data_IF_285353271961
#
_entry.id   IF_285353271961
#
_cell.length_a   1.000
_cell.length_b   1.000
_cell.length_c   1.000
_cell.angle_alpha   90.00
_cell.angle_beta   90.00
_cell.angle_gamma   90.00
#
_symmetry.space_group_name_H-M   'P 1'
#
loop_
_entity.id
_entity.type
_entity.pdbx_description
1 polymer ?
#
# COMPACT_ATOMS: atom_id res chain seq x y z
N UNK A 1 -11.27 -14.45 60.82
CA UNK A 1 -9.77 -14.66 60.18
C UNK A 1 -10.05 -14.65 58.67
N UNK A 2 -10.19 -13.41 58.02
CA UNK A 2 -10.51 -13.70 56.47
C UNK A 2 -9.30 -13.88 55.26
N UNK A 3 -9.39 -14.80 54.73
CA UNK A 3 -7.74 -15.24 53.93
C UNK A 3 -8.56 -14.06 52.87
N UNK A 4 -7.79 -13.44 52.46
CA UNK A 4 -7.48 -12.86 50.99
C UNK A 4 -6.38 -13.38 49.96
N UNK A 5 -7.49 -14.27 49.25
CA UNK A 5 -6.75 -14.44 48.19
C UNK A 5 -6.58 -13.99 46.61
N UNK A 6 -5.10 -12.95 46.50
CA UNK A 6 -4.85 -12.10 45.81
C UNK A 6 -4.85 -12.72 44.64
N UNK A 7 -5.84 -12.53 43.67
CA UNK A 7 -5.73 -13.13 42.55
C UNK A 7 -5.04 -12.16 41.45
N UNK A 8 -3.82 -13.25 41.16
CA UNK A 8 -2.91 -12.54 40.83
C UNK A 8 -2.69 -12.56 39.02
N UNK A 9 -3.80 -11.46 38.41
CA UNK A 9 -3.64 -11.16 37.08
C UNK A 9 -2.19 -11.54 36.65
N UNK A 10 -1.73 -12.20 35.69
CA UNK A 10 -0.95 -12.68 34.94
C UNK A 10 -0.41 -11.15 34.18
N UNK A 11 0.53 -11.05 34.33
CA UNK A 11 1.08 -9.87 33.59
C UNK A 11 2.01 -10.40 32.44
N UNK A 12 1.21 -11.00 31.37
CA UNK A 12 1.77 -11.00 30.15
C UNK A 12 2.92 -10.11 29.86
N UNK A 13 4.40 -10.88 29.32
CA UNK A 13 4.79 -10.28 28.84
C UNK A 13 4.98 -9.25 28.04
N UNK A 14 5.26 -8.14 27.87
CA UNK A 14 5.23 -6.85 26.32
C UNK A 14 5.35 -7.76 25.14
N UNK A 15 6.90 -8.74 25.79
CA UNK A 15 6.98 -9.79 24.22
C UNK A 15 6.28 -10.46 23.87
N UNK A 16 5.44 -10.83 24.98
CA UNK A 16 3.99 -11.90 24.34
C UNK A 16 2.78 -11.40 24.38
N UNK A 17 2.31 -10.16 24.37
CA UNK A 17 1.63 -8.98 24.05
C UNK A 17 1.72 -8.99 22.71
N UNK A 18 3.29 -8.95 22.29
CA UNK A 18 3.56 -8.59 20.82
C UNK A 18 3.21 -9.91 19.73
N UNK A 19 3.09 -10.92 20.41
CA UNK A 19 2.88 -11.95 19.34
C UNK A 19 1.56 -12.61 19.36
N UNK A 20 0.75 -11.77 18.28
CA UNK A 20 -0.29 -12.11 17.63
C UNK A 20 -0.08 -12.38 16.10
N UNK A 21 -0.73 -13.25 16.32
CA UNK A 21 -0.59 -14.17 14.53
C UNK A 21 -0.60 -13.53 13.68
N UNK A 22 -1.20 -12.33 13.28
CA UNK A 22 -1.05 -11.68 12.23
C UNK A 22 0.05 -10.67 12.37
N UNK A 23 0.51 -10.28 14.14
CA UNK A 23 1.76 -9.36 13.49
C UNK A 23 2.81 -10.40 13.14
N UNK A 24 2.67 -11.66 13.49
CA UNK A 24 3.75 -12.61 13.25
C UNK A 24 3.69 -13.03 11.39
N UNK A 25 2.69 -12.42 10.87
CA UNK A 25 2.70 -12.63 9.24
C UNK A 25 2.93 -11.36 8.81
N UNK A 26 3.11 -10.27 8.89
CA UNK A 26 3.84 -8.93 8.84
C UNK A 26 4.94 -9.05 8.67
N UNK A 27 5.71 -9.62 10.03
CA UNK A 27 7.42 -9.37 9.91
C UNK A 27 7.72 -10.84 9.23
N UNK A 28 7.24 -11.92 8.80
CA UNK A 28 7.18 -13.15 7.88
C UNK A 28 7.43 -12.52 6.14
N UNK A 29 5.83 -11.60 5.82
CA UNK A 29 6.01 -11.34 4.47
C UNK A 29 7.45 -10.42 4.68
N UNK A 30 7.16 -9.29 5.10
CA UNK A 30 8.79 -8.55 4.64
C UNK A 30 10.09 -9.47 5.04
N UNK A 31 10.55 -10.22 5.50
CA UNK A 31 11.07 -11.19 5.29
C UNK A 31 11.23 -11.79 4.09
N UNK A 32 10.05 -12.00 3.69
CA UNK A 32 10.27 -12.75 2.11
C UNK A 32 10.66 -11.78 0.96
N UNK A 33 9.75 -9.85 1.25
CA UNK A 33 10.18 -9.68 0.05
C UNK A 33 11.84 -8.81 0.19
N UNK A 34 12.10 -8.94 1.78
CA UNK A 34 13.50 -8.31 1.73
C UNK A 34 14.72 -9.63 1.34
N UNK A 35 14.30 -10.53 1.12
CA UNK A 35 15.22 -12.17 0.68
C UNK A 35 15.00 -12.25 -0.54
N UNK A 36 13.87 -11.34 -1.04
CA UNK A 36 13.18 -11.64 -2.61
C UNK A 36 14.13 -10.26 -3.21
N UNK A 37 15.24 -9.57 -2.77
CA UNK A 37 15.84 -8.49 -2.98
C UNK A 37 14.78 -6.88 -2.96
N UNK A 38 13.94 -7.03 -1.90
CA UNK A 38 13.01 -5.28 -2.46
C UNK A 38 13.63 -4.79 -1.18
N UNK A 39 13.38 -3.21 -1.37
CA UNK A 39 13.42 -2.43 -0.33
C UNK A 39 11.68 -2.19 0.47
N UNK A 40 12.40 -2.36 1.48
CA UNK A 40 10.88 -1.89 2.29
C UNK A 40 11.34 -0.75 3.56
N UNK A 41 10.07 -0.02 3.69
CA UNK A 41 9.64 1.03 4.72
C UNK A 41 8.74 0.85 5.76
N UNK A 42 8.97 1.13 7.20
CA UNK A 42 8.00 0.61 7.87
C UNK A 42 6.86 2.05 7.90
N UNK A 43 5.33 1.69 8.23
CA UNK A 43 4.44 2.54 8.18
C UNK A 43 3.88 2.68 9.60
N UNK A 44 3.75 3.74 9.57
CA UNK A 44 2.47 4.12 11.31
C UNK A 44 1.16 2.94 10.52
N UNK A 45 0.53 2.61 11.63
CA UNK A 45 -0.52 2.25 11.46
C UNK A 45 -1.78 2.93 11.33
N UNK A 46 -2.47 2.40 10.47
CA UNK A 46 -3.75 3.16 10.52
C UNK A 46 -3.30 4.83 9.74
N UNK A 47 -2.37 4.93 9.13
CA UNK A 47 -1.86 6.53 8.87
C UNK A 47 -1.68 6.25 7.37
N UNK A 48 -1.21 5.02 6.60
CA UNK A 48 0.02 4.70 5.79
C UNK A 48 1.24 5.44 5.26
N UNK A 49 1.24 6.56 6.34
CA UNK A 49 2.27 7.40 6.55
C UNK A 49 3.73 6.79 6.72
N UNK A 50 4.69 6.81 5.91
CA UNK A 50 5.91 6.05 6.72
C UNK A 50 6.78 7.05 8.32
N UNK A 51 7.25 5.92 8.80
CA UNK A 51 7.45 6.06 9.55
C UNK A 51 8.78 7.37 10.10
N UNK A 52 9.32 7.66 9.34
CA UNK A 52 10.28 8.49 9.53
C UNK A 52 9.56 9.51 8.07
N UNK A 53 9.28 11.23 8.48
CA UNK A 53 8.18 12.00 7.31
C UNK A 53 9.46 12.27 6.23
N UNK A 54 10.24 12.47 6.88
CA UNK A 54 11.40 13.47 5.97
C UNK A 54 12.25 12.20 5.70
N UNK A 55 12.79 12.37 4.27
CA UNK A 55 13.91 11.47 4.03
C UNK A 55 13.43 9.97 3.98
N UNK A 56 12.52 9.56 4.24
CA UNK A 56 12.20 7.93 4.49
C UNK A 56 12.42 7.30 3.06
N UNK A 57 12.08 7.81 1.98
CA UNK A 57 12.53 7.35 0.40
C UNK A 57 14.21 7.33 0.12
N UNK A 58 14.87 8.18 0.96
CA UNK A 58 16.31 7.52 1.07
C UNK A 58 16.82 6.49 1.26
N UNK A 59 17.88 5.46 0.42
CA UNK A 59 18.29 4.18 0.33
C UNK A 59 18.55 3.76 2.08
N UNK A 60 19.08 4.63 2.71
CA UNK A 60 20.17 4.42 3.84
C UNK A 60 18.78 4.16 5.12
N UNK A 61 17.08 4.84 4.84
CA UNK A 61 16.11 4.73 5.79
C UNK A 61 15.22 3.46 5.37
N UNK A 62 15.69 2.85 4.24
CA UNK A 62 14.88 1.68 4.19
C UNK A 62 15.39 0.03 4.17
N UNK A 63 14.61 -1.03 4.77
CA UNK A 63 15.20 -1.92 5.32
C UNK A 63 15.46 -3.25 4.19
N UNK A 64 16.77 -3.50 3.66
CA UNK A 64 17.17 -4.02 2.74
C UNK A 64 17.94 -5.30 3.31
N UNK A 65 18.12 -5.78 4.91
CA UNK A 65 18.68 -7.12 5.05
C UNK A 65 17.76 -7.63 6.23
N UNK A 66 17.57 -8.65 6.13
CA UNK A 66 16.76 -9.68 6.86
C UNK A 66 16.79 -9.96 8.17
N UNK A 67 17.88 -9.32 8.76
CA UNK A 67 18.67 -9.27 9.89
C UNK A 67 17.73 -8.04 10.66
N UNK A 68 17.53 -6.82 10.18
CA UNK A 68 16.91 -4.89 10.62
C UNK A 68 15.37 -5.49 10.48
N UNK A 69 14.83 -6.44 10.10
CA UNK A 69 13.52 -6.90 10.04
C UNK A 69 12.50 -6.38 11.32
N UNK A 70 13.32 -7.59 12.46
CA UNK A 70 12.22 -7.74 13.62
C UNK A 70 12.26 -6.25 14.58
N UNK A 71 13.72 -5.35 14.59
CA UNK A 71 13.81 -4.32 15.49
C UNK A 71 13.05 -3.02 14.18
N UNK A 72 13.16 -3.28 13.18
CA UNK A 72 12.00 -1.97 12.30
C UNK A 72 10.92 -2.19 12.59
N UNK A 73 10.38 -3.45 11.94
CA UNK A 73 8.78 -3.83 12.03
C UNK A 73 8.13 -4.53 13.63
N UNK A 74 8.26 -3.88 14.68
CA UNK A 74 8.04 -4.33 15.65
C UNK A 74 7.20 -2.95 16.38
N UNK A 75 5.95 -3.62 16.87
CA UNK A 75 5.01 -3.12 17.62
C UNK A 75 4.13 -3.17 16.55
N UNK A 76 3.92 -3.51 14.87
CA UNK A 76 2.65 -4.16 14.08
C UNK A 76 2.43 -2.86 13.51
N UNK A 77 4.04 -2.54 12.76
CA UNK A 77 3.87 -1.32 11.64
C UNK A 77 3.74 -2.64 10.72
N UNK A 78 2.61 -1.38 9.42
CA UNK A 78 2.75 -2.32 8.01
C UNK A 78 3.91 -1.66 7.23
N UNK A 79 3.74 -2.33 6.32
CA UNK A 79 4.67 -2.11 5.50
C UNK A 79 4.30 -1.50 4.03
N UNK A 80 5.12 -0.25 4.08
CA UNK A 80 5.43 0.55 2.79
C UNK A 80 6.27 -0.45 1.40
N UNK A 81 6.09 -0.23 0.20
CA UNK A 81 7.36 -0.73 -0.94
C UNK A 81 7.38 0.75 -1.58
N UNK A 82 8.55 1.35 -1.41
CA UNK A 82 9.13 1.89 -2.40
C UNK A 82 9.09 1.61 -4.20
N UNK A 83 8.06 2.22 -4.50
CA UNK A 83 8.18 1.98 -6.04
C UNK A 83 9.23 2.23 -6.91
N UNK A 84 9.71 3.18 -6.92
CA UNK A 84 11.01 3.61 -8.11
C UNK A 84 12.38 2.82 -7.67
N UNK A 85 12.85 2.14 -6.38
CA UNK A 85 13.72 1.65 -5.53
C UNK A 85 13.74 0.54 -6.22
N UNK A 86 12.32 -0.54 -6.00
CA UNK A 86 12.11 -2.30 -6.67
C UNK A 86 11.82 -2.20 -8.10
N UNK A 87 11.89 -0.76 -8.89
CA UNK A 87 11.65 -0.76 -10.45
C UNK A 87 10.20 -1.28 -10.37
N UNK A 88 9.18 -0.76 -9.74
CA UNK A 88 7.80 -1.00 -9.72
C UNK A 88 7.22 0.18 -10.12
N UNK A 89 5.55 0.29 -10.30
CA UNK A 89 4.99 0.81 -10.41
C UNK A 89 3.14 0.34 -10.08
N UNK A 90 2.82 0.95 -9.30
CA UNK A 90 1.02 0.77 -9.24
C UNK A 90 -0.28 1.45 -9.72
N UNK A 91 -0.56 0.28 -10.20
CA UNK A 91 -2.47 1.16 -10.52
C UNK A 91 -3.37 0.82 -9.59
N UNK A 92 -3.89 1.84 -9.19
CA UNK A 92 -4.82 1.77 -8.21
C UNK A 92 -6.48 2.41 -8.57
N UNK A 93 -7.48 1.76 -8.41
CA UNK A 93 -8.62 1.86 -8.97
C UNK A 93 -9.30 2.65 -8.13
N UNK A 94 -9.92 3.38 -7.86
CA UNK A 94 -10.58 4.13 -7.00
C UNK A 94 -12.11 4.47 -7.45
N UNK A 95 -12.47 4.78 -8.92
CA UNK A 95 -13.78 4.40 -9.10
C UNK A 95 -14.00 3.28 -10.13
N UNK A 96 -14.31 2.05 -10.04
CA UNK A 96 -14.35 0.56 -10.98
C UNK A 96 -15.02 1.23 -11.94
N UNK A 97 -16.10 1.46 -11.91
CA UNK A 97 -17.25 2.24 -13.15
C UNK A 97 -16.07 2.84 -14.17
N UNK A 98 -16.06 4.25 -13.35
CA UNK A 98 -15.76 4.81 -14.51
C UNK A 98 -14.22 4.68 -14.92
N UNK A 99 -13.59 4.00 -14.28
CA UNK A 99 -12.09 3.59 -14.82
C UNK A 99 -12.50 2.25 -16.03
N UNK A 100 -13.53 1.54 -15.90
CA UNK A 100 -13.81 0.73 -16.90
C UNK A 100 -14.07 1.38 -18.02
N UNK A 101 -14.70 2.55 -18.01
CA UNK A 101 -15.35 3.17 -19.76
C UNK A 101 -14.31 4.20 -19.60
N UNK A 102 -13.65 4.55 -19.21
CA UNK A 102 -11.58 5.43 -19.49
C UNK A 102 -10.88 4.14 -20.64
N UNK A 103 -10.80 3.36 -19.86
CA UNK A 103 -9.93 2.26 -20.41
C UNK A 103 -10.88 1.41 -21.82
N UNK A 104 -11.84 1.61 -21.76
CA UNK A 104 -12.82 1.08 -23.17
C UNK A 104 -12.59 2.70 -24.64
N UNK A 105 -12.81 3.41 -23.56
CA UNK A 105 -12.58 4.16 -24.56
C UNK A 105 -10.79 4.58 -25.51
N UNK A 106 -9.82 4.16 -24.33
CA UNK A 106 -8.56 3.58 -24.96
C UNK A 106 -8.48 2.65 -25.72
N UNK A 107 -9.51 1.58 -25.85
CA UNK A 107 -9.38 0.10 -26.30
C UNK A 107 -8.80 -0.88 -25.65
N UNK A 108 -8.41 -0.32 -24.23
CA UNK A 108 -7.92 -1.26 -23.20
C UNK A 108 -9.09 -2.28 -22.29
N UNK A 109 -8.37 -3.70 -22.04
CA UNK A 109 -9.34 -4.13 -20.98
C UNK A 109 -8.16 -3.71 -20.00
N UNK A 110 -9.37 -3.33 -18.58
CA UNK A 110 -9.08 -2.86 -17.31
C UNK A 110 -8.63 -4.03 -16.50
N UNK A 111 -9.87 -5.04 -16.52
CA UNK A 111 -10.15 -6.14 -15.59
C UNK A 111 -8.66 -7.20 -16.24
N UNK A 112 -7.92 -7.36 -17.49
CA UNK A 112 -7.00 -7.93 -17.79
C UNK A 112 -5.53 -7.53 -17.59
N UNK A 113 -5.63 -5.97 -17.25
CA UNK A 113 -4.41 -4.94 -17.32
C UNK A 113 -4.20 -5.38 -15.52
N UNK A 114 -5.40 -5.23 -14.62
CA UNK A 114 -5.28 -5.62 -13.50
C UNK A 114 -5.04 -6.94 -12.78
N UNK A 115 -5.37 -8.39 -13.53
CA UNK A 115 -4.53 -9.56 -13.72
C UNK A 115 -3.61 -9.87 -14.37
N UNK A 116 -2.95 -8.72 -15.01
CA UNK A 116 -1.34 -9.20 -15.68
C UNK A 116 -0.67 -9.02 -14.48
N UNK A 117 -1.01 -8.04 -13.46
CA UNK A 117 0.06 -7.22 -12.49
C UNK A 117 -0.05 -7.52 -11.18
N UNK A 118 0.78 -7.91 -10.27
CA UNK A 118 0.44 -8.46 -8.79
C UNK A 118 -0.31 -7.70 -7.94
N UNK A 119 -1.47 -8.37 -7.42
CA UNK A 119 -2.80 -7.89 -6.89
C UNK A 119 -2.25 -7.74 -5.51
N UNK A 120 -2.71 -6.27 -5.12
CA UNK A 120 -2.72 -6.33 -3.53
C UNK A 120 -3.69 -5.63 -3.00
N UNK A 121 -3.74 -6.92 -1.69
CA UNK A 121 -5.27 -7.13 -1.16
C UNK A 121 -5.31 -6.62 0.12
N UNK A 122 -5.92 -5.38 0.02
CA UNK A 122 -6.19 -4.46 1.08
C UNK A 122 -7.70 -4.79 1.59
N UNK A 123 -8.44 -5.45 0.79
CA UNK A 123 -10.13 -5.29 0.50
C UNK A 123 -10.25 -6.68 -0.33
N UNK A 124 -11.42 -7.49 0.09
CA UNK A 124 -11.92 -8.43 -0.84
C UNK A 124 -12.39 -7.56 -2.05
N UNK A 125 -12.20 -7.91 -3.50
CA UNK A 125 -11.75 -7.51 -4.73
C UNK A 125 -11.26 -6.06 -4.80
N UNK A 126 -9.86 -6.17 -4.19
CA UNK A 126 -8.87 -5.08 -4.64
C UNK A 126 -9.07 -4.50 -5.49
N UNK A 127 -8.90 -2.91 -5.84
CA UNK A 127 -8.85 -2.12 -7.32
C UNK A 127 -7.15 -1.96 -7.46
N UNK A 128 -6.31 -2.75 -6.95
CA UNK A 128 -5.26 -2.45 -7.30
C UNK A 128 -3.76 -3.46 -7.64
N UNK A 129 -2.91 -2.92 -8.05
CA UNK A 129 -2.32 -3.81 -8.75
C UNK A 129 -0.59 -3.43 -9.02
N UNK A 130 0.58 -3.98 -8.79
CA UNK A 130 1.94 -3.63 -8.84
C UNK A 130 2.60 -4.31 -10.63
N UNK A 131 2.98 -3.63 -11.04
CA UNK A 131 3.63 -3.80 -12.55
C UNK A 131 5.04 -3.51 -12.30
N UNK A 132 6.11 -4.39 -12.58
CA UNK A 132 7.95 -4.16 -13.38
C UNK A 132 7.66 -3.21 -14.29
N UNK A 133 8.56 -1.61 -14.08
CA UNK A 133 8.94 -1.49 -14.49
C UNK A 133 9.61 -1.57 -15.92
N UNK A 134 9.35 -1.69 -17.13
CA UNK A 134 10.35 -1.33 -17.83
C UNK A 134 11.98 -1.21 -18.31
N UNK A 135 12.81 -2.41 -18.34
CA UNK A 135 14.23 -1.93 -18.33
C UNK A 135 14.24 -0.74 -19.43
N UNK A 136 14.72 0.37 -19.30
CA UNK A 136 15.32 1.58 -20.39
C UNK A 136 14.07 2.77 -20.49
N UNK A 137 12.75 2.51 -19.75
CA UNK A 137 11.73 3.19 -19.47
C UNK A 137 12.22 4.66 -18.75
N UNK A 138 11.74 5.40 -19.39
CA UNK A 138 12.00 7.14 -18.20
C UNK A 138 11.76 7.41 -16.98
N UNK A 139 12.42 7.18 -16.46
CA UNK A 139 12.64 7.54 -14.86
C UNK A 139 11.54 8.96 -14.73
N UNK A 140 11.91 9.93 -15.21
CA UNK A 140 11.50 11.29 -15.12
C UNK A 140 10.11 11.39 -15.68
N UNK A 141 8.93 10.27 -16.15
CA UNK A 141 7.77 9.84 -16.49
C UNK A 141 7.21 9.04 -15.03
N UNK A 142 8.03 8.30 -14.59
CA UNK A 142 7.51 8.09 -12.99
C UNK A 142 6.69 9.01 -11.89
N UNK A 143 5.85 9.11 -12.07
CA UNK A 143 5.33 10.12 -11.03
C UNK A 143 4.10 9.59 -10.24
N UNK A 144 3.58 10.52 -9.51
CA UNK A 144 1.73 10.37 -8.78
C UNK A 144 1.39 11.18 -9.93
N UNK A 145 0.35 10.04 -10.67
CA UNK A 145 -0.27 10.80 -11.38
C UNK A 145 -2.41 9.98 -10.95
N UNK A 146 -2.60 11.17 -10.54
CA UNK A 146 -4.42 11.42 -10.51
C UNK A 146 -5.30 11.54 -11.90
N UNK A 147 -5.91 10.71 -12.19
CA UNK A 147 -7.17 11.03 -12.84
C UNK A 147 -7.98 11.04 -12.34
N UNK A 148 -8.36 12.48 -12.56
CA UNK A 148 -9.92 12.90 -11.48
C UNK A 148 -11.50 13.43 -12.90
N UNK A 149 -12.07 13.26 -12.31
CA UNK A 149 -12.96 14.00 -13.18
C UNK A 149 -14.51 14.40 -12.22
N UNK A 150 -14.66 15.81 -12.71
CA UNK A 150 -15.26 16.31 -12.16
C UNK A 150 -16.57 16.03 -12.09
N UNK A 151 -17.45 15.79 -10.69
CA UNK A 151 -18.91 15.49 -10.42
C UNK A 151 -19.58 16.40 -11.29
N UNK A 152 -20.00 17.95 -11.49
CA UNK A 152 -20.38 18.63 -12.09
C UNK A 152 -20.77 17.41 -13.51
N UNK A 153 -19.27 17.44 -14.29
CA UNK A 153 -19.51 17.55 -15.71
C UNK A 153 -19.79 15.19 -15.55
N UNK A 154 -19.62 14.56 -14.41
CA UNK A 154 -21.01 13.36 -14.35
C UNK A 154 -22.15 13.70 -14.40
N UNK A 155 -22.48 14.58 -14.00
CA UNK A 155 -24.26 14.95 -13.52
C UNK A 155 -24.10 15.64 -15.05
N UNK A 156 -23.97 16.34 -15.65
CA UNK A 156 -24.38 16.89 -16.62
C UNK A 156 -24.25 15.46 -17.66
N UNK A 157 -24.11 14.48 -17.57
CA UNK A 157 -23.98 13.04 -18.48
C UNK A 157 -24.75 12.48 -18.06
N UNK A 158 -25.40 12.80 -17.20
CA UNK A 158 -26.57 11.85 -16.36
C UNK A 158 -26.11 10.56 -15.64
N UNK A 159 -24.37 10.54 -15.70
CA UNK A 159 -24.20 9.36 -14.58
C UNK A 159 -24.23 9.82 -13.48
N UNK A 160 -24.20 8.38 -12.45
CA UNK A 160 -24.17 8.34 -11.15
C UNK A 160 -23.32 8.78 -10.18
N UNK A 161 -22.98 10.29 -9.18
CA UNK A 161 -21.87 11.07 -8.77
C UNK A 161 -22.86 10.85 -7.47
N UNK A 162 -21.61 10.07 -6.06
CA UNK A 162 -21.60 9.88 -5.01
C UNK A 162 -21.80 11.30 -4.24
N UNK A 163 -20.93 12.59 -4.93
CA UNK A 163 -20.74 13.91 -4.18
C UNK A 163 -21.20 14.47 -4.99
N UNK A 164 -21.34 15.31 -4.34
CA UNK A 164 -22.47 16.64 -5.35
C UNK A 164 -21.62 17.85 -6.00
N UNK A 165 -20.12 18.11 -5.47
CA UNK A 165 -19.49 19.21 -6.05
C UNK A 165 -18.01 18.51 -6.14
N UNK A 166 -16.85 19.07 -6.72
CA UNK A 166 -15.70 18.88 -6.95
C UNK A 166 -14.83 17.52 -7.84
N UNK A 167 -14.19 17.15 -7.41
CA UNK A 167 -13.38 16.23 -8.99
C UNK A 167 -13.13 14.89 -7.57
N UNK A 168 -14.05 13.96 -8.34
CA UNK A 168 -14.24 12.28 -7.87
C UNK A 168 -12.67 11.67 -8.47
N UNK A 169 -11.69 11.54 -7.81
CA UNK A 169 -10.15 10.32 -7.68
C UNK A 169 -11.35 9.27 -8.87
N UNK A 170 -10.37 8.71 -10.07
CA UNK A 170 -10.84 7.69 -10.31
C UNK A 170 -9.95 6.36 -10.41
N UNK A 171 -8.58 7.12 -10.55
CA UNK A 171 -7.38 5.93 -10.46
C UNK A 171 -6.21 7.04 -9.95
N UNK A 172 -5.36 6.07 -9.67
CA UNK A 172 -4.26 6.49 -9.42
C UNK A 172 -3.22 5.43 -10.30
N UNK A 173 -2.09 6.11 -10.83
CA UNK A 173 -0.57 5.67 -11.25
C UNK A 173 0.64 5.99 -10.26
N UNK A 174 1.14 5.23 -9.80
CA UNK A 174 1.93 6.02 -8.79
C UNK A 174 3.47 4.97 -9.16
N UNK A 175 4.31 5.69 -9.50
CA UNK A 175 6.06 4.64 -9.73
C UNK A 175 7.27 6.31 -9.07
N UNK A 176 8.50 5.77 -9.16
CA UNK A 176 9.54 6.35 -8.41
C UNK A 176 9.63 6.66 -7.62
N UNK A 177 9.29 8.28 -6.86
CA UNK A 177 9.86 8.22 -5.28
C UNK A 177 8.43 7.95 -4.66
N UNK A 178 7.86 7.48 -4.61
CA UNK A 178 6.30 7.54 -3.99
C UNK A 178 6.29 5.68 -3.78
N UNK A 179 5.70 5.34 -2.30
CA UNK A 179 5.49 4.17 -2.11
C UNK A 179 4.15 3.96 -2.13
N UNK A 180 4.11 2.41 -2.00
CA UNK A 180 2.28 2.11 -1.65
C UNK A 180 2.74 1.10 -0.72
N UNK A 181 1.53 0.74 -0.24
CA UNK A 181 1.10 -0.23 1.18
C UNK A 181 0.37 -1.67 0.60
N UNK A 182 1.53 -2.33 1.07
CA UNK A 182 1.40 -4.06 0.77
C UNK A 182 0.32 -4.40 1.81
#
# INVERSE_FOLDING_TARGET
>A
MWSARRIGRGRTSLAEALRTPEKTAIIQAVEEYVTRGCAVVPLWPRSKKPRLLEGWNKPENMVRNVADVPTQFEGGKNVGIPLGENNLMSLDIDEPVLARRLFEGLGLDLDALLNAGHRLTGKPGGSRALFRVPHGFPKALLKDMHYTVSAARLKAAGLPVNQEEGDINVLELRGGNFQDVL
#
